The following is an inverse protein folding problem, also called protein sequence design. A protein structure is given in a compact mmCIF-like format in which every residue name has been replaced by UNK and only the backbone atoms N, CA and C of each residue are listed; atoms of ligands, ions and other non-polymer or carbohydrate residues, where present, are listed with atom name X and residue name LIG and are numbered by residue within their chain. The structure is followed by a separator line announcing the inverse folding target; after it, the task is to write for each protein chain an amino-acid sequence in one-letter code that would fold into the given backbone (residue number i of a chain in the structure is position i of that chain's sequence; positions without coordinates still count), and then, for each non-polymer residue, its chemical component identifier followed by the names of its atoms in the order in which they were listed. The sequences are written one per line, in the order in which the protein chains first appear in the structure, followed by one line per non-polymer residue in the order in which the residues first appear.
data_IF_720088735759
#
_entry.id   IF_720088735759
#
_cell.length_a   1.000
_cell.length_b   1.000
_cell.length_c   1.000
_cell.angle_alpha   90.00
_cell.angle_beta   90.00
_cell.angle_gamma   90.00
#
_symmetry.space_group_name_H-M   'P 1'
#
loop_
_entity.id
_entity.type
_entity.pdbx_description
1 polymer ?
#
# COMPACT_ATOMS: atom_id res chain seq x y z
N UNK A 1 14.85 -16.67 -16.05
CA UNK A 1 16.49 -16.67 -16.78
C UNK A 1 17.71 -15.92 -16.08
N UNK A 2 18.57 -16.56 -15.16
CA UNK A 2 19.90 -15.71 -14.61
C UNK A 2 20.73 -15.74 -15.29
N UNK A 3 21.14 -14.30 -15.09
CA UNK A 3 22.22 -13.96 -15.59
C UNK A 3 23.31 -14.11 -15.24
N UNK A 4 23.90 -15.17 -15.23
CA UNK A 4 25.25 -15.99 -14.22
C UNK A 4 26.62 -14.73 -15.66
N UNK A 5 27.11 -14.27 -15.14
CA UNK A 5 28.28 -13.67 -15.09
C UNK A 5 29.60 -14.83 -14.53
N UNK A 6 30.61 -15.58 -15.09
CA UNK A 6 31.16 -16.70 -15.03
C UNK A 6 32.31 -16.29 -14.00
N UNK A 7 32.41 -17.49 -13.04
CA UNK A 7 33.71 -17.04 -12.95
C UNK A 7 33.85 -16.82 -11.30
N UNK A 8 33.10 -18.08 -9.94
CA UNK A 8 34.08 -18.06 -8.72
C UNK A 8 33.67 -17.56 -7.47
N UNK A 9 32.54 -16.20 -7.72
CA UNK A 9 32.11 -15.90 -6.35
C UNK A 9 30.99 -15.26 -6.78
N UNK A 10 29.89 -15.84 -6.18
CA UNK A 10 28.25 -15.09 -6.33
C UNK A 10 27.92 -14.66 -4.60
N UNK A 11 27.99 -13.41 -4.68
CA UNK A 11 28.16 -12.43 -3.59
C UNK A 11 26.87 -11.67 -3.75
N UNK A 12 25.83 -12.09 -4.51
CA UNK A 12 24.82 -11.73 -5.01
C UNK A 12 23.53 -12.56 -4.93
N UNK A 13 22.38 -12.60 -4.85
CA UNK A 13 21.36 -13.34 -5.16
C UNK A 13 20.34 -12.37 -5.81
N UNK A 14 19.54 -12.32 -6.87
CA UNK A 14 18.32 -11.93 -6.86
C UNK A 14 17.12 -12.55 -7.29
N UNK A 15 15.83 -11.78 -6.30
CA UNK A 15 14.59 -12.06 -6.94
C UNK A 15 13.23 -11.53 -7.46
N UNK A 16 13.10 -11.73 -8.36
CA UNK A 16 12.21 -10.91 -9.04
C UNK A 16 10.65 -11.07 -8.42
N UNK A 17 10.01 -9.53 -7.71
CA UNK A 17 8.70 -9.67 -7.24
C UNK A 17 7.94 -9.13 -8.56
N UNK A 18 6.71 -9.86 -8.54
CA UNK A 18 5.19 -9.49 -9.22
C UNK A 18 5.21 -7.94 -9.06
N UNK A 19 5.24 -7.07 -10.36
CA UNK A 19 5.38 -5.72 -11.07
C UNK A 19 3.65 -5.41 -11.53
N UNK A 20 3.65 -4.01 -11.68
CA UNK A 20 2.75 -4.17 -12.80
C UNK A 20 3.36 -3.69 -14.22
N UNK A 21 2.63 -4.15 -15.60
CA UNK A 21 3.69 -3.96 -16.75
C UNK A 21 4.21 -2.73 -17.13
N UNK A 22 5.23 -2.67 -17.53
CA UNK A 22 6.39 -1.88 -17.61
C UNK A 22 7.05 -1.64 -16.60
N UNK A 23 6.89 -2.16 -15.63
CA UNK A 23 8.06 -2.13 -13.91
C UNK A 23 8.74 -3.31 -13.95
N UNK A 24 9.87 -2.82 -13.48
CA UNK A 24 10.82 -4.62 -13.37
C UNK A 24 11.28 -4.45 -11.59
N UNK A 25 10.59 -4.85 -10.63
CA UNK A 25 10.75 -4.96 -9.08
C UNK A 25 11.59 -6.20 -8.70
N UNK A 26 12.83 -5.84 -8.23
CA UNK A 26 14.00 -6.75 -7.86
C UNK A 26 14.16 -6.52 -6.36
N UNK A 27 14.55 -7.58 -6.04
CA UNK A 27 15.11 -7.45 -4.72
C UNK A 27 16.91 -8.39 -4.65
N UNK A 28 17.61 -7.62 -4.02
CA UNK A 28 18.90 -7.81 -4.39
C UNK A 28 19.38 -8.38 -2.57
N UNK A 29 19.77 -9.53 -2.62
CA UNK A 29 20.76 -9.97 -1.75
C UNK A 29 22.02 -10.06 -1.41
N UNK A 30 22.81 -9.00 -1.07
CA UNK A 30 23.91 -9.16 -1.14
C UNK A 30 24.90 -9.55 0.49
N UNK A 31 25.99 -10.29 0.01
CA UNK A 31 26.71 -11.05 0.93
C UNK A 31 27.84 -10.32 1.35
N UNK A 32 28.01 -9.77 2.50
CA UNK A 32 29.77 -9.06 2.99
C UNK A 32 30.94 -10.10 3.03
N UNK A 33 32.33 -10.05 3.52
CA UNK A 33 33.12 -10.86 3.34
C UNK A 33 32.67 -12.46 3.75
N UNK A 34 33.18 -13.07 3.44
CA UNK A 34 32.83 -14.82 4.05
C UNK A 34 32.35 -15.38 3.07
N UNK A 35 31.94 -16.91 3.11
CA UNK A 35 31.47 -17.74 1.73
C UNK A 35 30.56 -17.07 0.85
N UNK A 36 30.53 -17.44 -0.58
CA UNK A 36 29.75 -17.01 -1.55
C UNK A 36 28.42 -17.42 -1.26
N UNK A 37 27.28 -17.83 -1.57
CA UNK A 37 26.11 -18.03 -1.87
C UNK A 37 26.31 -19.53 -2.85
N UNK A 38 25.69 -20.65 -2.00
CA UNK A 38 25.58 -21.49 -2.23
C UNK A 38 24.39 -22.18 -3.05
N UNK A 39 24.81 -23.54 -3.42
CA UNK A 39 22.67 -24.60 -3.87
C UNK A 39 22.33 -24.29 -2.69
N UNK A 40 22.61 -24.65 -1.13
CA UNK A 40 21.72 -24.38 -0.41
C UNK A 40 21.16 -23.18 -0.13
N UNK A 41 22.10 -22.16 -0.42
CA UNK A 41 21.09 -20.58 -0.11
C UNK A 41 19.93 -20.23 -0.96
N UNK A 42 20.56 -20.70 -2.82
CA UNK A 42 19.63 -20.64 -3.98
C UNK A 42 18.25 -21.58 -3.39
N UNK A 43 18.42 -22.53 -2.97
CA UNK A 43 17.09 -23.77 -2.18
C UNK A 43 16.08 -22.78 -1.42
N UNK A 44 17.18 -22.29 -0.36
CA UNK A 44 16.54 -21.82 0.41
C UNK A 44 15.42 -20.27 -0.12
N UNK A 45 15.88 -19.60 -0.73
CA UNK A 45 15.31 -18.37 -1.65
C UNK A 45 14.37 -19.14 -2.58
N UNK A 46 14.29 -19.93 -3.20
CA UNK A 46 14.17 -20.38 -4.15
C UNK A 46 12.23 -20.89 -3.23
N UNK A 47 12.17 -21.53 -1.76
CA UNK A 47 11.44 -21.77 -1.24
C UNK A 47 10.65 -20.65 0.06
N UNK A 48 11.61 -19.50 -0.23
CA UNK A 48 11.04 -18.61 0.46
C UNK A 48 10.63 -17.00 -0.69
N UNK A 49 10.60 -17.74 -1.96
CA UNK A 49 10.00 -16.74 -3.24
C UNK A 49 8.62 -16.20 -3.11
N UNK A 50 7.41 -17.58 -2.61
CA UNK A 50 6.18 -16.50 -2.62
C UNK A 50 5.78 -16.23 -1.55
N UNK A 51 6.56 -16.31 -0.27
CA UNK A 51 6.46 -15.57 1.18
C UNK A 51 7.21 -14.08 1.21
N UNK A 52 8.13 -13.59 0.31
CA UNK A 52 8.94 -12.50 0.26
C UNK A 52 8.08 -12.08 -1.24
N UNK A 53 6.96 -12.32 -1.75
CA UNK A 53 5.92 -11.81 -2.99
C UNK A 53 5.28 -11.56 -2.19
N UNK A 54 3.98 -12.13 -1.09
CA UNK A 54 3.05 -12.07 -0.52
C UNK A 54 3.71 -11.33 0.80
N UNK A 55 4.82 -10.38 1.21
CA UNK A 55 5.35 -9.88 2.04
C UNK A 55 5.59 -8.51 1.58
N UNK A 56 5.73 -8.46 0.23
CA UNK A 56 5.96 -7.45 -0.91
C UNK A 56 4.65 -7.33 -0.82
N UNK A 57 3.76 -7.73 -1.72
CA UNK A 57 2.21 -7.02 -2.00
C UNK A 57 1.83 -6.66 -1.59
N UNK A 58 1.87 -6.99 0.56
CA UNK A 58 1.44 -6.59 1.78
C UNK A 58 2.04 -5.21 1.71
N UNK A 59 3.18 -4.99 1.91
CA UNK A 59 3.88 -3.90 2.16
C UNK A 59 3.12 -2.39 1.00
N UNK A 60 3.54 -3.09 0.04
CA UNK A 60 2.48 -2.25 -1.27
C UNK A 60 1.23 -1.59 -1.14
N UNK A 61 0.41 -2.93 -0.97
CA UNK A 61 -1.35 -2.40 -0.50
C UNK A 61 -1.37 -1.60 0.90
N UNK A 62 0.09 -1.64 2.01
CA UNK A 62 0.08 -0.65 3.36
C UNK A 62 0.72 0.40 3.06
N UNK A 63 1.67 0.74 2.26
CA UNK A 63 2.13 1.99 0.87
C UNK A 63 0.74 2.78 0.42
N UNK A 64 -0.10 2.12 -0.34
CA UNK A 64 -1.30 3.10 -1.52
C UNK A 64 -2.52 3.18 -0.40
N UNK A 65 -2.35 2.66 1.26
CA UNK A 65 -3.51 2.42 1.76
C UNK A 65 -3.52 4.15 1.55
N UNK A 66 -4.68 4.88 1.66
CA UNK A 66 -4.37 5.88 2.59
C UNK A 66 -4.02 6.67 3.62
N UNK A 67 -3.44 7.41 4.11
CA UNK A 67 -2.40 7.52 5.22
C UNK A 67 -3.98 7.95 6.25
N UNK A 68 -3.93 7.12 7.58
CA UNK A 68 -4.82 6.65 8.19
C UNK A 68 -5.49 8.23 8.61
N UNK A 69 -7.49 7.60 8.33
CA UNK A 69 -8.15 9.06 8.86
C UNK A 69 -7.90 9.29 9.95
N UNK A 70 -7.85 10.81 11.03
CA UNK A 70 -8.51 10.89 11.72
C UNK A 70 -9.52 10.26 12.50
N UNK A 71 -9.93 9.53 13.81
CA UNK A 71 -10.81 9.53 14.18
C UNK A 71 -12.09 10.24 13.99
N UNK A 72 -11.95 11.71 13.74
CA UNK A 72 -13.19 12.40 13.59
C UNK A 72 -13.46 12.78 12.23
N UNK A 73 -12.42 12.57 10.95
CA UNK A 73 -12.88 12.38 9.74
C UNK A 73 -13.20 10.79 9.01
N UNK A 74 -12.50 9.86 10.28
CA UNK A 74 -13.46 8.66 10.09
C UNK A 74 -15.18 8.93 9.97
N UNK A 75 -15.50 9.61 11.41
CA UNK A 75 -17.21 9.39 11.56
C UNK A 75 -17.37 10.11 10.80
N UNK A 76 -16.61 11.39 10.09
CA UNK A 76 -17.40 12.41 9.34
C UNK A 76 -17.35 11.27 7.57
N UNK A 77 -16.22 10.62 7.34
CA UNK A 77 -16.63 9.90 6.45
C UNK A 77 -17.80 8.73 6.49
N UNK A 78 -18.03 8.59 7.24
CA UNK A 78 -18.91 7.72 7.66
C UNK A 78 -20.88 7.80 7.77
N UNK A 79 -20.37 9.16 7.58
CA UNK A 79 -22.15 10.02 7.55
C UNK A 79 -22.00 10.33 6.28
N UNK A 80 -20.82 10.34 5.55
CA UNK A 80 -20.71 10.55 3.99
C UNK A 80 -21.46 8.94 3.36
N UNK A 81 -21.35 7.85 3.80
CA UNK A 81 -21.01 6.68 3.55
C UNK A 81 -22.91 6.37 3.29
N UNK A 82 -23.14 6.92 4.76
CA UNK A 82 -24.85 6.85 5.20
C UNK A 82 -25.34 7.74 4.30
N UNK A 83 -25.47 8.39 3.06
CA UNK A 83 -26.17 9.80 2.32
C UNK A 83 -26.16 10.26 2.90
N UNK A 84 -25.46 10.82 4.18
CA UNK A 84 -26.38 12.46 4.59
C UNK A 84 -25.30 13.61 4.10
N UNK A 85 -26.38 14.96 3.63
CA UNK A 85 -25.77 15.75 3.25
C UNK A 85 -25.10 16.72 3.94
N UNK A 86 -23.83 17.59 3.44
CA UNK A 86 -23.06 18.03 4.52
C UNK A 86 -23.83 19.20 5.23
N UNK A 87 -25.07 19.64 5.50
CA UNK A 87 -25.64 20.13 6.27
C UNK A 87 -26.43 19.09 7.44
N UNK A 88 -26.86 18.45 7.52
CA UNK A 88 -26.82 17.28 8.13
C UNK A 88 -25.86 17.07 8.96
N UNK A 89 -24.76 16.53 8.21
CA UNK A 89 -23.36 16.49 8.70
C UNK A 89 -22.87 17.69 9.78
N UNK A 90 -23.01 18.24 9.19
CA UNK A 90 -22.78 20.19 9.92
C UNK A 90 -23.42 19.90 11.59
N UNK A 91 -25.03 19.61 11.13
CA UNK A 91 -25.46 19.55 11.93
C UNK A 91 -25.48 18.63 14.11
N UNK A 92 -24.86 17.36 13.28
CA UNK A 92 -24.54 16.41 14.14
C UNK A 92 -23.50 16.20 14.58
N UNK A 93 -22.52 17.30 13.93
CA UNK A 93 -21.01 17.31 14.04
C UNK A 93 -20.61 18.61 15.12
N UNK A 94 -21.59 19.42 15.13
CA UNK A 94 -21.89 20.19 15.63
C UNK A 94 -20.21 21.92 14.77
N UNK A 95 -21.16 21.41 13.13
CA UNK A 95 -19.92 22.19 12.72
C UNK A 95 -20.68 23.60 11.57
N UNK A 96 -19.87 24.27 10.85
CA UNK A 96 -20.70 24.85 9.99
C UNK A 96 -20.37 23.96 8.75
N UNK A 97 -21.22 24.29 7.73
CA UNK A 97 -21.18 23.42 6.50
C UNK A 97 -20.09 23.86 5.95
N UNK A 98 -19.39 25.06 6.06
CA UNK A 98 -18.33 25.36 5.12
C UNK A 98 -16.89 24.42 5.80
N UNK A 99 -16.67 24.24 6.79
CA UNK A 99 -15.91 23.65 7.82
C UNK A 99 -15.69 21.70 7.62
N UNK A 100 -17.67 21.09 7.46
CA UNK A 100 -17.54 20.18 6.56
C UNK A 100 -17.13 19.77 5.00
N UNK A 101 -17.92 20.69 4.32
CA UNK A 101 -16.70 20.75 3.30
C UNK A 101 -15.23 20.58 3.43
N UNK A 102 -14.63 22.27 3.60
CA UNK A 102 -13.02 21.84 3.72
C UNK A 102 -12.47 20.37 4.67
N UNK A 103 -13.43 19.84 5.52
CA UNK A 103 -12.89 18.44 5.78
C UNK A 103 -13.06 17.27 4.96
N UNK A 104 -13.77 17.23 4.20
CA UNK A 104 -13.75 16.55 2.99
C UNK A 104 -12.68 16.45 1.74
N UNK A 105 -12.61 18.04 1.68
CA UNK A 105 -11.74 17.80 0.97
C UNK A 105 -10.11 17.66 1.08
N UNK A 106 -10.03 17.82 2.45
CA UNK A 106 -8.61 17.20 3.05
C UNK A 106 -8.85 15.55 2.99
N UNK A 107 -10.06 15.08 3.00
CA UNK A 107 -10.27 13.41 3.58
C UNK A 107 -10.52 13.11 2.44
N UNK A 108 -10.38 13.75 1.22
CA UNK A 108 -10.54 13.03 -0.33
C UNK A 108 -9.11 13.67 -0.85
N UNK A 109 -8.43 14.28 -0.56
CA UNK A 109 -6.98 14.13 -0.87
C UNK A 109 -5.97 13.44 -0.23
N UNK A 110 -6.29 13.13 1.33
CA UNK A 110 -5.58 12.14 2.15
C UNK A 110 -6.02 10.59 1.41
N UNK A 111 -7.17 10.87 1.01
CA UNK A 111 -7.74 8.84 -0.03
C UNK A 111 -7.29 9.01 -1.37
N UNK A 112 -6.86 10.06 -2.04
CA UNK A 112 -6.58 10.11 -3.69
C UNK A 112 -7.33 9.84 -4.32
N UNK A 113 -8.45 10.65 -3.65
CA UNK A 113 -9.99 10.77 -4.67
C UNK A 113 -10.30 12.11 -4.90
N UNK A 114 -11.13 12.19 -5.68
CA UNK A 114 -11.64 13.51 -6.22
C UNK A 114 -13.37 13.62 -6.79
N UNK A 115 -14.09 12.89 -5.57
CA UNK A 115 -15.43 13.09 -6.01
C UNK A 115 -15.94 12.03 -4.66
N UNK A 116 -17.03 12.24 -4.02
CA UNK A 116 -17.92 11.54 -2.89
C UNK A 116 -18.36 10.26 -3.10
N UNK A 117 -18.33 10.15 -3.90
CA UNK A 117 -18.73 8.60 -4.89
C UNK A 117 -17.45 7.79 -4.43
N UNK A 118 -16.40 8.08 -5.03
CA UNK A 118 -14.92 7.92 -5.18
C UNK A 118 -14.57 7.61 -3.61
N UNK A 119 -14.82 8.66 -2.46
CA UNK A 119 -14.21 8.52 -1.18
C UNK A 119 -14.82 7.26 -0.30
N UNK A 120 -16.54 6.99 -0.95
CA UNK A 120 -17.18 5.68 -0.21
C UNK A 120 -16.78 4.69 -1.37
N UNK A 121 -16.87 4.55 -2.04
CA UNK A 121 -16.00 3.06 -2.72
C UNK A 121 -14.38 2.97 -2.07
N UNK A 122 -13.76 3.48 -1.76
CA UNK A 122 -12.66 3.79 -1.23
C UNK A 122 -12.78 2.96 0.54
N UNK A 123 -13.39 3.72 1.20
CA UNK A 123 -13.74 3.38 2.61
C UNK A 123 -14.28 1.73 2.58
N UNK A 124 -15.08 1.44 1.98
CA UNK A 124 -15.42 0.48 1.60
C UNK A 124 -14.44 -0.85 1.02
N UNK A 125 -14.04 -0.48 -0.01
CA UNK A 125 -12.68 -1.46 -0.51
C UNK A 125 -11.42 -1.48 0.46
N UNK A 126 -11.59 -0.50 1.83
CA UNK A 126 -10.19 -0.50 2.50
C UNK A 126 -10.71 -1.25 3.90
N UNK A 127 -11.83 -1.19 4.02
CA UNK A 127 -12.47 -2.04 5.28
C UNK A 127 -12.69 -1.15 6.84
N UNK A 128 -12.74 0.44 5.96
CA UNK A 128 -12.83 1.42 6.99
C UNK A 128 -14.07 2.22 7.49
N UNK A 129 -14.78 0.69 7.69
CA UNK A 129 -16.31 0.77 8.61
C UNK A 129 -16.23 0.91 10.12
#
# INVERSE_FOLDING_TARGET
MGIDYGGGRTRALMVYLPDEPGLSTRLYLWRGPGRDFDERDRLVLTLLRPHLIAAYRSAERRRRAPSALTPRQLELLQYVAQGYTNTQIARRMELSEGTVRTHLNHIYERLGVTSRTAAVTTMSTAGLE
#
